data_IF_981733557824
#
_entry.id   IF_981733557824
#
_cell.length_a   1.000
_cell.length_b   1.000
_cell.length_c   1.000
_cell.angle_alpha   90.00
_cell.angle_beta   90.00
_cell.angle_gamma   90.00
#
_symmetry.space_group_name_H-M   'P 1'
#
loop_
_entity.id
_entity.type
_entity.pdbx_description
1 polymer ?
#
# COMPACT_ATOMS: atom_id res chain seq x y z
N UNK A 1 31.31 5.06 11.31
CA UNK A 1 29.95 4.74 11.68
C UNK A 1 29.44 4.43 9.76
N UNK A 2 29.25 3.39 9.38
CA UNK A 2 28.39 3.51 8.14
C UNK A 2 27.61 3.28 8.25
N UNK A 3 26.28 3.18 6.75
CA UNK A 3 24.81 3.63 7.10
C UNK A 3 24.42 2.50 7.52
N UNK A 4 24.83 0.97 7.46
CA UNK A 4 24.47 0.16 8.03
C UNK A 4 24.33 -0.08 9.59
N UNK A 5 25.56 0.37 9.65
CA UNK A 5 25.99 0.55 11.16
C UNK A 5 24.73 1.86 12.25
N UNK A 6 24.64 2.64 11.56
CA UNK A 6 24.02 3.63 11.72
C UNK A 6 22.75 3.32 11.84
N UNK A 7 21.94 2.44 10.48
CA UNK A 7 20.38 1.98 10.90
C UNK A 7 20.42 0.51 11.90
N UNK A 8 21.38 0.04 12.43
CA UNK A 8 20.87 -0.91 13.33
C UNK A 8 21.51 -0.66 14.75
N UNK A 9 21.70 0.60 14.72
CA UNK A 9 21.80 1.36 16.09
C UNK A 9 20.56 2.10 16.15
N UNK A 10 19.67 2.64 15.24
CA UNK A 10 18.45 2.89 15.20
C UNK A 10 17.54 2.25 15.70
N UNK A 11 17.25 0.84 15.06
CA UNK A 11 16.64 0.06 15.23
C UNK A 11 16.75 -0.73 16.82
N UNK A 12 17.79 -0.69 17.20
CA UNK A 12 18.13 -0.73 19.03
C UNK A 12 17.90 0.10 19.35
N UNK A 13 18.00 1.26 19.29
CA UNK A 13 17.17 2.38 20.18
C UNK A 13 15.98 2.71 20.26
N UNK A 14 15.25 1.75 18.80
CA UNK A 14 13.81 2.09 19.23
C UNK A 14 13.32 1.06 20.02
N UNK A 15 14.29 -0.11 20.33
CA UNK A 15 13.86 -1.02 21.24
C UNK A 15 12.93 -2.23 20.52
N UNK A 16 13.30 -2.31 18.86
CA UNK A 16 12.34 -3.47 17.79
C UNK A 16 12.84 -4.94 18.08
N UNK A 17 14.14 -4.65 18.40
CA UNK A 17 14.27 -6.37 19.09
C UNK A 17 13.82 -6.99 20.03
N UNK A 18 13.40 -6.26 21.16
CA UNK A 18 13.70 -6.38 22.62
C UNK A 18 12.07 -7.71 22.50
N UNK A 19 11.88 -8.35 23.31
CA UNK A 19 10.70 -9.22 23.16
C UNK A 19 9.32 -8.83 23.68
N UNK A 20 9.37 -7.57 24.25
CA UNK A 20 8.01 -7.02 24.48
C UNK A 20 7.80 -6.03 23.60
N UNK A 21 8.37 -5.74 22.75
CA UNK A 21 7.83 -5.06 21.02
C UNK A 21 7.01 -5.90 20.28
N UNK A 22 6.78 -4.92 19.17
CA UNK A 22 5.65 -5.82 18.30
C UNK A 22 5.98 -6.76 18.03
N UNK A 23 5.58 -7.95 17.30
CA UNK A 23 5.84 -9.50 17.15
C UNK A 23 6.82 -9.85 18.10
N UNK A 24 6.83 -9.66 18.88
CA UNK A 24 7.81 -10.15 19.67
C UNK A 24 9.43 -9.81 19.66
N UNK A 25 9.89 -8.67 19.05
CA UNK A 25 10.86 -8.39 18.84
C UNK A 25 11.28 -8.71 17.52
N UNK A 26 10.59 -9.69 16.73
CA UNK A 26 10.98 -9.98 15.24
C UNK A 26 10.80 -8.77 14.42
N UNK A 27 10.39 -7.52 14.41
CA UNK A 27 9.89 -6.56 13.57
C UNK A 27 11.33 -6.02 13.61
N UNK A 28 12.33 -5.95 14.26
CA UNK A 28 13.75 -5.44 14.51
C UNK A 28 14.70 -6.34 13.32
N UNK A 29 14.49 -7.85 13.65
CA UNK A 29 15.18 -9.18 12.58
C UNK A 29 14.72 -8.67 11.00
N UNK A 30 13.33 -8.51 11.07
CA UNK A 30 12.97 -7.96 9.71
C UNK A 30 13.45 -7.05 8.83
N UNK A 31 13.31 -5.96 9.51
CA UNK A 31 14.29 -5.02 9.38
C UNK A 31 15.59 -4.43 9.26
N UNK A 32 16.36 -5.23 9.83
CA UNK A 32 17.94 -5.70 10.16
C UNK A 32 17.97 -6.61 8.47
N UNK A 33 17.25 -7.28 8.45
CA UNK A 33 17.18 -7.91 6.61
C UNK A 33 17.11 -7.06 5.74
N UNK A 34 16.12 -6.51 6.25
CA UNK A 34 16.28 -5.52 4.65
C UNK A 34 17.69 -4.05 4.37
N UNK A 35 18.03 -3.84 5.55
CA UNK A 35 19.06 -2.71 6.24
C UNK A 35 20.44 -3.85 5.34
N UNK A 36 20.50 -4.79 5.45
CA UNK A 36 21.90 -5.59 5.27
C UNK A 36 21.83 -6.03 3.76
N UNK A 37 20.39 -6.22 3.09
CA UNK A 37 20.08 -6.03 1.38
C UNK A 37 20.30 -5.03 0.47
N UNK A 38 19.94 -4.05 1.47
CA UNK A 38 19.72 -2.56 0.98
C UNK A 38 21.49 -1.92 0.96
N UNK A 39 21.80 -2.44 1.89
CA UNK A 39 23.25 -1.77 2.01
C UNK A 39 24.23 -2.12 0.70
N UNK A 40 24.02 -3.50 0.36
CA UNK A 40 24.80 -4.23 -0.57
C UNK A 40 24.59 -3.52 -1.61
N UNK A 41 23.59 -3.03 -2.39
CA UNK A 41 23.18 -2.17 -3.64
C UNK A 41 23.79 -0.77 -3.81
N UNK A 42 24.42 -0.41 -2.87
CA UNK A 42 25.31 0.52 -2.88
C UNK A 42 24.34 2.09 -3.92
N UNK A 43 23.40 2.42 -3.34
CA UNK A 43 22.79 3.64 -3.50
C UNK A 43 22.97 4.69 -3.30
N UNK A 44 23.04 5.76 -4.42
CA UNK A 44 23.15 7.41 -3.96
C UNK A 44 21.55 7.94 -3.31
N UNK A 45 21.91 8.28 -2.10
CA UNK A 45 20.70 8.93 -2.05
C UNK A 45 19.56 8.91 -2.60
N UNK A 46 19.73 9.81 -3.75
CA UNK A 46 18.63 9.48 -4.78
C UNK A 46 17.72 8.38 -5.24
N UNK A 47 18.68 7.37 -5.73
CA UNK A 47 18.21 6.38 -5.90
C UNK A 47 18.00 5.23 -4.82
N UNK A 48 18.23 5.43 -3.43
CA UNK A 48 17.62 4.79 -2.39
C UNK A 48 16.04 5.07 -1.90
N UNK A 49 15.54 6.62 -2.75
CA UNK A 49 15.08 7.67 -2.20
C UNK A 49 13.71 6.87 -3.61
N UNK A 50 14.21 6.51 -4.34
CA UNK A 50 13.56 5.69 -5.34
C UNK A 50 12.97 4.53 -5.34
N UNK A 51 14.11 3.40 -4.86
CA UNK A 51 14.16 2.39 -4.39
C UNK A 51 13.03 1.87 -3.49
N UNK A 52 13.30 2.63 -2.45
CA UNK A 52 12.37 3.17 -1.04
C UNK A 52 10.89 3.10 -1.09
N UNK A 53 10.50 3.74 -2.31
CA UNK A 53 9.53 4.57 -3.14
C UNK A 53 8.66 3.41 -3.19
N UNK A 54 9.36 2.66 -3.96
CA UNK A 54 8.26 1.70 -5.03
C UNK A 54 8.43 0.63 -4.39
N UNK A 55 9.33 0.17 -3.35
CA UNK A 55 9.24 -0.83 -2.07
C UNK A 55 7.92 -0.58 -1.43
N UNK A 56 7.68 -0.02 -1.21
CA UNK A 56 6.80 0.22 -0.08
C UNK A 56 5.33 0.46 -0.67
N UNK A 57 5.27 1.05 -2.05
CA UNK A 57 4.34 0.65 -3.19
C UNK A 57 3.85 -0.78 -3.09
N UNK A 58 4.76 -1.63 -3.62
CA UNK A 58 4.56 -3.15 -3.58
C UNK A 58 4.43 -3.92 -2.15
N UNK A 59 4.56 -3.36 -0.77
CA UNK A 59 4.29 -4.03 0.39
C UNK A 59 2.90 -3.93 0.53
N UNK A 60 2.25 -2.63 -0.14
CA UNK A 60 0.71 -2.25 0.38
C UNK A 60 -0.16 -2.71 -1.02
N UNK A 61 0.53 -3.69 -2.28
CA UNK A 61 -0.20 -4.02 -2.91
C UNK A 61 -0.85 -2.84 -3.97
N UNK A 62 0.31 -1.78 -4.10
CA UNK A 62 -0.09 -0.89 -5.01
C UNK A 62 0.37 -1.13 -6.70
N UNK A 63 -0.01 -1.03 -7.61
CA UNK A 63 0.82 -1.19 -8.90
C UNK A 63 1.20 0.21 -9.04
N UNK A 64 2.82 -0.02 -9.92
CA UNK A 64 3.48 0.59 -10.55
C UNK A 64 3.19 1.04 -11.67
N UNK A 65 1.97 0.93 -12.49
CA UNK A 65 1.21 1.91 -13.59
C UNK A 65 0.11 1.25 -13.37
N UNK A 66 -0.39 2.58 -13.90
CA UNK A 66 -2.23 2.67 -13.74
C UNK A 66 -2.46 1.39 -13.96
N UNK A 67 -3.43 1.29 -13.41
CA UNK A 67 -4.72 0.47 -13.92
C UNK A 67 -5.57 0.44 -15.01
N UNK A 68 -5.87 -0.17 -16.06
CA UNK A 68 -7.25 0.36 -16.60
C UNK A 68 -8.23 -0.61 -16.68
N UNK A 69 -9.57 -0.32 -17.87
CA UNK A 69 -10.51 -1.19 -18.33
C UNK A 69 -10.50 -2.68 -18.70
N UNK A 70 -9.13 -2.85 -19.25
CA UNK A 70 -8.69 -4.36 -19.87
C UNK A 70 -9.05 -5.08 -19.13
N UNK A 71 -10.59 -6.04 -18.90
CA UNK A 71 -10.59 -7.54 -18.21
C UNK A 71 -9.76 -8.38 -18.04
N UNK A 72 -8.67 -8.06 -18.67
CA UNK A 72 -7.53 -9.28 -18.51
C UNK A 72 -6.74 -8.60 -17.00
N UNK A 73 -6.96 -7.55 -16.33
CA UNK A 73 -6.25 -6.98 -15.39
C UNK A 73 -7.11 -7.30 -13.95
N UNK A 74 -8.37 -7.72 -14.22
CA UNK A 74 -9.49 -7.58 -13.26
C UNK A 74 -10.10 -9.33 -13.23
N UNK A 75 -10.39 -9.74 -12.08
CA UNK A 75 -11.05 -11.17 -12.00
C UNK A 75 -12.72 -10.80 -11.37
N UNK A 76 -13.56 -11.79 -12.33
CA UNK A 76 -14.77 -11.68 -11.80
C UNK A 76 -14.99 -12.70 -10.02
N UNK A 77 -15.50 -11.73 -8.81
CA UNK A 77 -15.77 -12.18 -7.78
C UNK A 77 -16.85 -12.59 -7.34
N UNK A 78 -17.71 -12.52 -8.43
CA UNK A 78 -19.21 -12.59 -8.47
C UNK A 78 -20.62 -11.69 -8.44
N UNK A 79 -21.47 -11.49 -7.99
CA UNK A 79 -22.60 -10.67 -8.42
C UNK A 79 -23.18 -9.71 -7.43
N UNK A 80 -23.29 -8.12 -7.81
CA UNK A 80 -23.67 -7.15 -7.13
C UNK A 80 -24.84 -6.88 -8.11
N UNK A 81 -26.05 -6.22 -7.17
CA UNK A 81 -27.11 -5.87 -7.56
C UNK A 81 -27.70 -6.22 -9.14
N UNK A 82 -27.71 -7.85 -9.46
CA UNK A 82 -27.86 -8.43 -10.96
C UNK A 82 -26.66 -8.05 -11.41
N UNK A 83 -25.30 -7.33 -11.77
CA UNK A 83 -24.11 -7.13 -12.45
C UNK A 83 -23.24 -7.94 -11.80
N UNK A 84 -22.33 -8.38 -12.79
CA UNK A 84 -20.90 -8.94 -12.83
C UNK A 84 -20.73 -7.94 -11.60
N UNK A 85 -19.29 -8.77 -10.80
CA UNK A 85 -18.67 -8.03 -9.84
C UNK A 85 -17.46 -7.91 -9.95
N UNK A 86 -16.52 -7.33 -10.47
CA UNK A 86 -15.12 -7.94 -10.61
C UNK A 86 -13.74 -6.88 -9.49
N UNK A 87 -12.87 -7.35 -9.06
CA UNK A 87 -11.74 -6.95 -8.59
C UNK A 87 -10.44 -6.68 -9.35
N UNK A 88 -9.69 -5.55 -8.94
CA UNK A 88 -8.25 -6.38 -9.96
C UNK A 88 -7.63 -6.97 -9.47
N UNK A 89 -6.70 -7.54 -10.09
CA UNK A 89 -5.47 -8.45 -9.98
C UNK A 89 -4.63 -7.67 -9.51
N UNK A 90 -4.33 -6.57 -10.04
CA UNK A 90 -2.93 -6.14 -9.39
C UNK A 90 -3.08 -4.85 -8.48
N UNK A 91 -4.65 -4.45 -8.01
CA UNK A 91 -4.65 -3.80 -6.39
C UNK A 91 -5.81 -4.08 -5.97
N UNK A 92 -5.95 -5.02 -4.91
CA UNK A 92 -6.93 -5.83 -4.38
C UNK A 92 -8.01 -4.87 -3.37
N UNK A 93 -7.55 -3.68 -3.52
CA UNK A 93 -8.65 -2.02 -3.09
C UNK A 93 -10.11 -1.79 -4.09
N UNK A 94 -9.58 -1.82 -5.04
CA UNK A 94 -10.18 -1.56 -6.47
C UNK A 94 -10.99 -2.91 -7.28
N UNK A 95 -12.03 -1.85 -6.39
CA UNK A 95 -13.52 -2.81 -7.24
C UNK A 95 -14.60 -1.86 -8.35
N UNK A 96 -15.11 -2.96 -9.19
CA UNK A 96 -16.11 -2.18 -10.44
C UNK A 96 -17.02 -3.13 -10.65
N UNK A 97 -18.23 -2.75 -10.95
CA UNK A 97 -19.85 -3.67 -11.38
C UNK A 97 -18.86 -3.66 -12.90
N UNK A 98 -19.38 -4.73 -13.98
CA UNK A 98 -19.52 -4.71 -15.10
C UNK A 98 -19.96 -3.14 -16.12
N UNK A 99 -20.93 -2.32 -15.30
CA UNK A 99 -21.44 -0.99 -15.98
C UNK A 99 -20.31 0.12 -15.94
N UNK A 100 -19.55 -0.07 -14.08
CA UNK A 100 -18.55 0.98 -13.95
C UNK A 100 -17.38 0.94 -15.05
N UNK A 101 -17.18 -0.13 -15.22
CA UNK A 101 -15.86 -0.75 -16.39
C UNK A 101 -16.24 -0.13 -17.64
N UNK A 102 -17.62 -0.26 -18.33
CA UNK A 102 -18.03 0.25 -19.13
C UNK A 102 -18.00 1.37 -19.07
N UNK A 103 -18.07 2.00 -18.03
CA UNK A 103 -18.15 3.97 -18.22
C UNK A 103 -16.51 4.25 -17.84
N UNK A 104 -15.52 3.21 -17.65
CA UNK A 104 -14.03 3.99 -17.65
C UNK A 104 -13.93 4.28 -15.96
N UNK A 105 -14.58 3.67 -15.15
CA UNK A 105 -14.99 3.56 -13.63
C UNK A 105 -14.55 2.19 -12.52
N UNK A 106 -14.02 3.02 -11.64
CA UNK A 106 -13.85 1.91 -10.33
C UNK A 106 -14.06 2.26 -8.98
N UNK A 107 -13.98 1.88 -8.15
CA UNK A 107 -14.34 2.06 -6.70
C UNK A 107 -12.84 1.45 -6.24
N UNK A 108 -12.63 2.46 -5.48
CA UNK A 108 -11.23 2.02 -4.67
C UNK A 108 -11.74 2.26 -3.30
N UNK A 109 -11.47 0.79 -2.70
CA UNK A 109 -11.96 1.11 -0.87
C UNK A 109 -10.82 1.87 0.24
N UNK A 110 -10.06 2.22 -0.47
CA UNK A 110 -8.83 2.09 0.48
C UNK A 110 -8.20 3.34 -0.13
N UNK A 111 -9.26 4.39 -0.72
CA UNK A 111 -8.70 5.62 -1.27
C UNK A 111 -8.51 6.38 -0.05
N UNK A 112 -9.33 7.01 1.07
CA UNK A 112 -9.25 7.84 2.01
C UNK A 112 -8.99 6.96 3.40
N UNK A 113 -8.75 7.65 4.80
CA UNK A 113 -8.71 6.84 5.79
C UNK A 113 -9.42 8.08 6.90
N UNK A 114 -10.02 8.01 8.02
CA UNK A 114 -10.54 8.84 9.02
C UNK A 114 -9.86 8.70 10.17
N UNK A 115 -9.61 9.81 10.77
CA UNK A 115 -9.02 9.55 12.45
C UNK A 115 -10.32 9.99 13.41
N UNK A 116 -10.22 9.08 14.75
CA UNK A 116 -11.25 9.31 15.57
C UNK A 116 -10.26 10.61 16.66
N UNK A 117 -11.35 11.23 17.57
CA UNK A 117 -10.89 12.41 18.88
C UNK A 117 -9.67 11.59 19.49
N UNK A 118 -9.65 10.36 19.25
CA UNK A 118 -8.15 9.87 20.03
C UNK A 118 -6.99 9.35 19.01
N UNK A 119 -7.10 10.13 17.81
CA UNK A 119 -6.33 9.94 16.89
C UNK A 119 -6.06 8.57 15.82
N UNK A 120 -6.90 7.55 16.24
CA UNK A 120 -7.27 6.08 15.56
C UNK A 120 -7.44 6.17 14.42
N UNK A 121 -6.52 5.68 13.59
CA UNK A 121 -7.15 5.63 12.01
C UNK A 121 -7.82 4.40 11.41
N UNK A 122 -8.76 4.99 10.61
CA UNK A 122 -10.10 3.97 10.47
C UNK A 122 -10.34 4.20 8.97
N UNK A 123 -11.27 3.20 8.48
CA UNK A 123 -11.90 2.91 7.31
C UNK A 123 -13.66 2.53 7.18
N UNK A 124 -13.79 3.18 6.34
CA UNK A 124 -15.48 2.87 6.62
C UNK A 124 -16.36 3.09 4.84
N UNK A 125 -17.51 2.70 4.95
CA UNK A 125 -17.75 2.57 3.57
C UNK A 125 -17.71 4.51 2.70
N UNK A 126 -17.42 5.26 3.68
CA UNK A 126 -17.20 6.52 3.28
C UNK A 126 -16.02 7.40 2.92
N UNK A 127 -15.22 6.30 2.90
CA UNK A 127 -13.89 6.20 2.70
C UNK A 127 -13.49 5.76 1.28
N UNK A 128 -14.67 5.19 0.76
CA UNK A 128 -14.78 4.44 -0.37
C UNK A 128 -14.77 5.87 -1.83
N UNK A 129 -13.73 5.46 -2.83
CA UNK A 129 -14.24 6.33 -3.70
C UNK A 129 -14.06 6.11 -4.83
N UNK A 130 -15.00 6.81 -6.08
CA UNK A 130 -15.30 6.15 -7.67
C UNK A 130 -13.55 7.14 -8.15
N UNK A 131 -13.34 6.69 -8.98
CA UNK A 131 -11.88 6.79 -9.63
C UNK A 131 -12.05 6.14 -10.96
N UNK A 132 -12.06 7.47 -11.86
CA UNK A 132 -11.30 7.37 -13.36
C UNK A 132 -10.37 6.39 -13.51
N UNK A 133 -10.70 5.59 -14.87
CA UNK A 133 -9.59 4.64 -15.43
C UNK A 133 -9.01 5.02 -16.51
N UNK A 134 -8.15 5.01 -17.02
CA UNK A 134 -6.68 4.47 -16.08
C UNK A 134 -6.60 4.76 -14.90
N UNK A 135 -6.22 4.44 -13.62
CA UNK A 135 -5.96 4.36 -12.60
C UNK A 135 -4.40 4.56 -11.47
N UNK A 136 -3.77 5.41 -11.39
CA UNK A 136 -2.71 5.21 -10.45
C UNK A 136 -3.02 5.03 -9.32
N UNK A 137 -3.58 4.38 -8.37
CA UNK A 137 -3.68 4.41 -7.03
C UNK A 137 -2.52 4.78 -6.27
N UNK A 138 -2.54 5.91 -4.88
CA UNK A 138 -2.18 6.56 -4.17
C UNK A 138 -1.16 5.02 -3.15
N UNK A 139 0.07 5.44 -2.74
CA UNK A 139 0.81 4.71 -2.32
C UNK A 139 0.77 4.13 -0.53
N UNK A 140 0.03 5.16 -0.40
CA UNK A 140 -1.04 5.86 0.90
C UNK A 140 -2.23 6.05 0.48
N UNK A 141 -3.65 5.58 1.42
CA UNK A 141 -5.09 6.71 1.68
C UNK A 141 -4.90 7.84 2.21
N UNK A 142 -5.43 9.21 1.49
CA UNK A 142 -5.34 10.31 2.01
C UNK A 142 -6.26 10.59 3.25
N UNK A 143 -5.65 11.31 3.94
CA UNK A 143 -6.86 11.49 5.01
C UNK A 143 -7.78 12.57 4.72
N UNK A 144 -9.05 11.75 4.67
CA UNK A 144 -10.65 12.38 4.40
C UNK A 144 -10.63 13.89 5.77
N UNK A 145 -10.36 15.24 5.28
CA UNK A 145 -10.94 16.01 5.90
C UNK A 145 -12.41 16.04 6.00
N UNK A 146 -12.76 16.29 7.16
CA UNK A 146 -13.91 17.01 7.43
C UNK A 146 -14.61 17.59 6.18
#
# INVERSE_FOLDING_TARGET
MNWKEWALEEIKRARLYDEDSMYGGSLGKCLEELVDVFSKQDHSGFSASIVSSLFYRLTGWKPLTPITNDLSEWEEIGMRNGEKLYQSKRCPSLFATESMLKENKAKDIDYWYKKDEESRCYSDHECHQIVDLPYFSPARPKLKNE
#
